data_IF_552952061001
#
_entry.id   IF_552952061001
#
_cell.length_a   1.000
_cell.length_b   1.000
_cell.length_c   1.000
_cell.angle_alpha   90.00
_cell.angle_beta   90.00
_cell.angle_gamma   90.00
#
_symmetry.space_group_name_H-M   'P 1'
#
loop_
_entity.id
_entity.type
_entity.pdbx_description
1 polymer ?
#
# COMPACT_ATOMS: atom_id res chain seq x y z
N UNK A 1 5.48 -6.79 -9.62
CA UNK A 1 6.11 -5.36 -10.54
C UNK A 1 7.80 -5.62 -9.40
N UNK A 2 8.73 -7.05 -9.64
CA UNK A 2 9.98 -6.03 -9.38
C UNK A 2 10.36 -6.03 -10.69
N UNK A 3 10.71 -4.80 -10.65
CA UNK A 3 11.80 -4.45 -11.70
C UNK A 3 13.17 -4.01 -11.25
N UNK A 4 14.25 -4.04 -11.31
CA UNK A 4 15.32 -4.04 -10.32
C UNK A 4 15.34 -2.72 -10.79
N UNK A 5 16.31 -1.51 -9.51
CA UNK A 5 16.34 -0.07 -9.45
C UNK A 5 16.85 0.05 -10.94
N UNK A 6 16.66 0.76 -11.65
CA UNK A 6 17.18 1.19 -12.86
C UNK A 6 18.21 2.37 -12.60
N UNK A 7 19.48 1.95 -12.98
CA UNK A 7 21.11 2.65 -12.95
C UNK A 7 21.15 3.62 -13.89
N UNK A 8 19.83 4.91 -13.59
CA UNK A 8 19.95 5.79 -15.33
C UNK A 8 21.32 6.73 -15.11
N UNK A 9 21.83 6.13 -16.40
CA UNK A 9 23.18 6.93 -16.59
C UNK A 9 22.61 8.47 -16.86
N UNK A 10 23.52 9.62 -17.09
CA UNK A 10 23.16 11.05 -17.48
C UNK A 10 22.14 10.91 -18.07
N UNK A 11 22.58 10.60 -19.21
CA UNK A 11 21.85 10.70 -20.78
C UNK A 11 19.97 10.13 -20.31
N UNK A 12 20.29 8.61 -20.22
CA UNK A 12 18.60 8.06 -19.23
C UNK A 12 18.06 8.85 -18.46
N UNK A 13 18.00 9.48 -17.47
CA UNK A 13 18.19 10.29 -16.49
C UNK A 13 17.14 11.27 -16.94
N UNK A 14 18.47 12.13 -18.07
CA UNK A 14 17.37 13.17 -18.75
C UNK A 14 16.39 12.92 -19.80
N UNK A 15 16.67 11.84 -20.35
CA UNK A 15 15.28 11.44 -21.23
C UNK A 15 13.93 11.11 -20.48
N UNK A 16 14.03 10.26 -19.15
CA UNK A 16 12.99 10.15 -18.08
C UNK A 16 12.85 11.38 -17.53
N UNK A 17 13.33 12.24 -17.27
CA UNK A 17 13.04 13.45 -16.62
C UNK A 17 12.16 14.21 -17.78
N UNK A 18 13.10 14.38 -19.15
CA UNK A 18 12.13 14.85 -19.99
C UNK A 18 10.78 14.45 -20.34
N UNK A 19 10.57 13.18 -20.86
CA UNK A 19 9.37 12.50 -21.08
C UNK A 19 8.41 13.04 -19.62
N UNK A 20 8.67 12.90 -18.66
CA UNK A 20 7.87 12.88 -17.45
C UNK A 20 7.80 14.96 -17.38
N UNK A 21 8.70 15.94 -17.64
CA UNK A 21 8.50 16.85 -17.39
C UNK A 21 7.31 17.42 -18.43
N UNK A 22 7.34 17.06 -19.47
CA UNK A 22 6.61 17.34 -20.78
C UNK A 22 5.08 16.74 -20.52
N UNK A 23 5.15 15.66 -20.16
CA UNK A 23 3.76 15.42 -19.66
C UNK A 23 3.60 16.03 -18.60
N UNK A 24 3.88 16.32 -17.46
CA UNK A 24 3.30 16.96 -16.31
C UNK A 24 3.22 18.33 -16.52
N UNK A 25 4.28 19.16 -17.04
CA UNK A 25 3.66 20.73 -17.65
C UNK A 25 2.84 20.66 -18.14
N UNK A 26 2.29 19.74 -19.40
CA UNK A 26 1.35 19.93 -20.22
C UNK A 26 -0.48 19.66 -19.06
N UNK A 27 0.06 18.47 -18.26
CA UNK A 27 -1.20 18.38 -17.51
C UNK A 27 -1.50 19.23 -16.36
N UNK A 28 -0.46 20.15 -16.02
CA UNK A 28 -0.61 21.44 -15.29
C UNK A 28 -1.12 22.27 -16.26
N UNK A 29 -1.25 22.68 -17.44
CA UNK A 29 -1.42 24.06 -18.14
C UNK A 29 -0.28 24.85 -18.10
N UNK A 30 0.97 24.34 -17.79
CA UNK A 30 2.40 25.28 -17.97
C UNK A 30 3.73 24.92 -18.69
N UNK A 31 2.72 24.52 -19.74
CA UNK A 31 3.28 24.40 -21.48
C UNK A 31 4.35 25.29 -21.81
N UNK A 32 4.39 26.48 -21.30
CA UNK A 32 5.70 27.35 -21.70
C UNK A 32 6.46 27.55 -20.81
N UNK A 33 6.56 27.24 -19.23
CA UNK A 33 7.47 26.75 -18.62
C UNK A 33 8.76 25.68 -18.76
N UNK A 34 8.06 24.73 -19.75
CA UNK A 34 8.68 22.94 -19.71
C UNK A 34 10.02 23.21 -20.36
N UNK A 35 10.69 23.88 -21.63
CA UNK A 35 11.86 24.24 -22.26
C UNK A 35 12.41 25.27 -21.26
N UNK A 36 12.26 25.71 -20.37
CA UNK A 36 13.43 26.49 -19.35
C UNK A 36 13.53 25.50 -17.99
N UNK A 37 12.78 24.71 -17.88
CA UNK A 37 13.08 23.72 -16.60
C UNK A 37 13.69 22.62 -17.25
N UNK A 38 13.61 22.22 -18.51
CA UNK A 38 14.60 21.01 -19.18
C UNK A 38 15.77 21.81 -18.95
N UNK A 39 16.39 22.79 -19.37
CA UNK A 39 17.52 23.11 -19.65
C UNK A 39 18.16 23.57 -18.22
N UNK A 40 17.25 23.71 -17.13
CA UNK A 40 17.73 23.46 -15.41
C UNK A 40 17.93 22.36 -15.27
N UNK A 41 17.52 21.26 -15.68
CA UNK A 41 17.22 19.67 -15.29
C UNK A 41 19.07 19.37 -16.29
N UNK A 42 19.10 19.21 -17.27
CA UNK A 42 20.08 18.92 -17.83
C UNK A 42 21.40 19.55 -17.16
N UNK A 43 21.70 21.15 -16.88
CA UNK A 43 22.77 21.60 -16.01
C UNK A 43 22.82 20.88 -14.98
N UNK A 44 21.47 20.51 -14.21
CA UNK A 44 21.54 19.94 -13.16
C UNK A 44 21.98 18.48 -13.05
N UNK A 45 21.96 17.85 -14.16
CA UNK A 45 22.00 16.12 -14.29
C UNK A 45 23.47 16.18 -14.93
N UNK A 46 23.96 17.51 -16.16
CA UNK A 46 25.19 17.98 -15.74
C UNK A 46 26.41 17.95 -14.38
N UNK A 47 26.19 18.75 -13.64
CA UNK A 47 27.07 18.98 -12.47
C UNK A 47 26.96 17.94 -11.26
N UNK A 48 25.49 17.35 -11.41
CA UNK A 48 25.85 16.62 -9.86
C UNK A 48 24.99 15.32 -10.18
N UNK A 49 24.86 14.93 -11.28
CA UNK A 49 24.40 13.47 -12.04
C UNK A 49 22.82 13.32 -11.14
N UNK A 50 22.38 14.54 -11.10
CA UNK A 50 20.80 13.97 -10.28
C UNK A 50 20.08 15.67 -11.12
N UNK A 51 18.83 15.43 -10.41
CA UNK A 51 17.93 16.88 -10.28
C UNK A 51 17.12 16.92 -9.03
N UNK A 52 16.36 18.16 -8.54
CA UNK A 52 16.06 18.04 -7.65
C UNK A 52 14.27 18.12 -7.93
N UNK A 53 13.45 17.60 -8.14
CA UNK A 53 11.82 18.01 -8.02
C UNK A 53 11.69 19.25 -7.55
N UNK A 54 10.47 20.18 -8.04
CA UNK A 54 10.23 20.82 -7.75
C UNK A 54 8.83 20.45 -6.90
N UNK A 55 7.97 21.24 -5.82
CA UNK A 55 6.98 20.68 -5.05
C UNK A 55 5.94 20.15 -5.63
N UNK A 56 5.30 20.88 -6.61
CA UNK A 56 4.43 20.87 -7.82
C UNK A 56 4.77 19.44 -8.80
N UNK A 57 6.19 19.34 -9.12
CA UNK A 57 6.53 18.44 -9.79
C UNK A 57 6.42 16.94 -9.21
N UNK A 58 6.77 16.66 -7.85
CA UNK A 58 6.54 15.91 -7.22
C UNK A 58 4.85 15.66 -6.30
N UNK A 59 4.68 16.56 -6.41
CA UNK A 59 2.91 16.08 -5.92
C UNK A 59 2.31 15.58 -7.18
N UNK A 60 2.43 15.79 -8.44
CA UNK A 60 1.80 15.49 -9.73
C UNK A 60 2.27 14.23 -9.74
N UNK A 61 3.81 13.96 -10.17
CA UNK A 61 4.50 12.80 -10.02
C UNK A 61 4.04 11.56 -9.48
N UNK A 62 3.84 12.08 -7.94
CA UNK A 62 2.78 11.01 -6.79
C UNK A 62 1.43 10.35 -7.02
N UNK A 63 0.67 11.63 -8.32
CA UNK A 63 -0.45 11.04 -8.30
C UNK A 63 -0.07 10.03 -9.70
N UNK A 64 0.33 10.98 -10.94
CA UNK A 64 0.77 9.98 -11.61
C UNK A 64 0.75 8.62 -11.74
N UNK A 65 2.09 8.27 -10.43
CA UNK A 65 2.21 7.03 -10.23
C UNK A 65 1.02 6.18 -9.68
N UNK A 66 0.03 6.77 -9.05
CA UNK A 66 -0.68 5.65 -8.58
C UNK A 66 -1.49 5.78 -9.55
N UNK A 67 -1.87 7.20 -10.77
CA UNK A 67 -2.49 6.11 -11.71
C UNK A 67 -1.92 5.26 -12.67
N UNK A 68 -1.03 5.18 -13.17
CA UNK A 68 -0.11 4.18 -13.40
C UNK A 68 -0.12 2.73 -12.60
N UNK A 69 -0.57 2.76 -11.83
CA UNK A 69 -0.10 1.62 -10.90
C UNK A 69 -1.22 0.25 -11.41
N UNK A 70 -0.32 -0.56 -12.33
CA UNK A 70 -1.41 -1.53 -12.91
C UNK A 70 -1.93 -2.80 -11.95
N UNK A 71 -1.38 -2.79 -10.64
CA UNK A 71 -2.19 -3.62 -9.32
C UNK A 71 -3.59 -2.63 -8.34
N UNK A 72 -3.53 -1.79 -9.07
CA UNK A 72 -4.54 -1.09 -8.50
C UNK A 72 -5.93 -1.13 -8.77
N UNK A 73 -6.80 -1.62 -8.55
CA UNK A 73 -8.46 -0.98 -8.24
C UNK A 73 -9.01 0.20 -8.31
N UNK A 74 -8.48 0.69 -6.78
CA UNK A 74 -8.57 2.41 -6.39
C UNK A 74 -8.41 3.40 -7.23
N UNK A 75 -7.91 3.11 -8.50
CA UNK A 75 -7.13 4.18 -8.98
C UNK A 75 -8.23 4.99 -9.77
N UNK A 76 -9.44 5.17 -9.36
CA UNK A 76 -10.34 6.02 -10.11
C UNK A 76 -10.11 7.44 -9.09
N UNK A 77 -9.68 7.58 -7.53
CA UNK A 77 -9.16 8.22 -6.63
C UNK A 77 -8.10 9.51 -6.76
N UNK A 78 -7.16 9.12 -8.06
CA UNK A 78 -5.61 9.21 -8.31
C UNK A 78 -5.51 10.56 -8.16
N UNK A 79 -6.29 11.54 -8.37
CA UNK A 79 -5.58 12.94 -8.41
C UNK A 79 -6.03 13.58 -6.64
N UNK A 80 -6.91 13.21 -6.06
CA UNK A 80 -6.95 13.28 -4.99
C UNK A 80 -6.14 13.08 -3.72
N UNK A 81 -4.89 12.78 -4.21
CA UNK A 81 -3.84 11.82 -3.08
C UNK A 81 -3.09 12.97 -2.58
N UNK A 82 -2.78 13.56 -1.09
CA UNK A 82 -2.25 14.42 -0.41
C UNK A 82 -0.66 13.87 -0.70
N UNK A 83 0.28 14.53 -1.35
CA UNK A 83 1.61 14.49 -0.81
C UNK A 83 2.19 15.25 0.16
N UNK A 84 2.68 14.30 1.32
CA UNK A 84 3.54 15.02 1.89
C UNK A 84 5.42 14.70 1.53
N UNK A 85 5.57 16.64 1.30
CA UNK A 85 6.88 16.58 1.12
C UNK A 85 7.74 16.23 2.62
N UNK A 86 8.63 15.03 2.41
CA UNK A 86 9.46 14.77 3.99
C UNK A 86 10.98 14.47 3.17
N UNK A 87 10.92 15.46 1.99
CA UNK A 87 12.60 14.96 1.33
C UNK A 87 13.80 15.53 1.85
N UNK A 88 13.24 16.65 2.92
CA UNK A 88 14.11 17.32 3.79
C UNK A 88 14.68 16.49 5.34
N UNK A 89 14.21 14.91 5.46
CA UNK A 89 13.86 14.54 6.80
C UNK A 89 15.21 13.21 6.63
N UNK A 90 16.39 13.41 7.36
CA UNK A 90 17.47 12.54 7.59
C UNK A 90 17.40 11.28 8.34
N UNK A 91 16.86 11.78 9.39
CA UNK A 91 17.09 10.96 10.76
C UNK A 91 16.01 10.48 11.06
N UNK A 92 16.52 8.57 11.34
CA UNK A 92 15.34 7.86 12.02
C UNK A 92 14.65 8.24 12.29
N UNK A 93 14.83 8.84 13.73
CA UNK A 93 13.71 9.87 14.41
C UNK A 93 12.83 10.67 13.68
N UNK A 94 13.32 11.93 13.04
CA UNK A 94 12.28 12.50 12.34
C UNK A 94 11.97 11.73 11.37
N UNK A 95 11.87 10.40 10.46
CA UNK A 95 11.03 9.79 9.64
C UNK A 95 10.15 9.14 10.51
N UNK A 96 10.60 8.43 11.57
CA UNK A 96 9.49 8.19 12.98
C UNK A 96 8.09 9.04 12.78
N UNK A 97 8.87 10.31 13.69
CA UNK A 97 7.54 11.32 13.42
C UNK A 97 6.38 11.54 12.30
N UNK A 98 7.48 11.82 11.23
CA UNK A 98 6.97 11.88 9.88
C UNK A 98 5.64 10.64 9.72
N UNK A 99 6.16 9.65 10.34
CA UNK A 99 4.93 8.31 9.67
C UNK A 99 4.43 8.52 10.94
N UNK A 100 4.59 8.81 12.36
CA UNK A 100 3.12 9.18 13.37
C UNK A 100 1.89 9.92 12.92
N UNK A 101 2.74 11.30 12.36
CA UNK A 101 2.24 12.12 11.25
C UNK A 101 1.41 11.41 10.37
N UNK A 102 1.74 10.87 9.29
CA UNK A 102 0.77 9.90 8.17
C UNK A 102 -0.32 9.11 8.60
N UNK A 103 -0.06 8.74 9.20
CA UNK A 103 -1.08 7.57 9.88
C UNK A 103 -2.32 8.43 10.96
N UNK A 104 -1.83 9.43 11.66
CA UNK A 104 -2.84 9.84 12.05
C UNK A 104 -3.53 10.97 10.90
N UNK A 105 -3.21 11.57 10.59
CA UNK A 105 -3.60 12.59 8.76
C UNK A 105 -4.56 11.20 7.88
N UNK A 106 -4.06 10.49 7.51
CA UNK A 106 -4.40 9.79 6.90
C UNK A 106 -6.00 8.86 7.45
N UNK A 107 -5.36 8.23 8.85
CA UNK A 107 -6.71 7.81 9.87
C UNK A 107 -7.57 8.59 9.58
N UNK A 108 -7.97 9.90 10.15
CA UNK A 108 -8.70 11.41 9.83
C UNK A 108 -10.27 10.23 10.72
N UNK A 109 -10.16 10.25 12.01
CA UNK A 109 -11.33 9.88 12.69
C UNK A 109 -11.68 8.80 11.78
N UNK A 110 -11.21 7.79 11.09
CA UNK A 110 -11.56 6.93 10.15
C UNK A 110 -12.44 7.44 8.87
N UNK A 111 -12.81 8.38 8.71
CA UNK A 111 -12.66 8.99 7.19
C UNK A 111 -11.15 8.73 6.50
N UNK A 112 -10.88 8.23 6.03
CA UNK A 112 -9.46 7.73 5.15
C UNK A 112 -9.46 8.82 4.10
N UNK A 113 -8.27 8.99 4.06
CA UNK A 113 -7.74 9.82 3.47
C UNK A 113 -6.17 9.68 2.57
N UNK A 114 -6.18 9.48 1.36
CA UNK A 114 -5.23 9.24 0.66
C UNK A 114 -3.98 10.04 0.60
N UNK A 115 -3.08 9.18 1.37
CA UNK A 115 -1.85 9.88 1.39
C UNK A 115 -0.57 9.54 1.18
N UNK A 116 0.66 10.28 0.99
CA UNK A 116 1.75 9.55 0.83
C UNK A 116 2.66 10.64 1.44
N UNK A 117 4.20 9.96 2.12
CA UNK A 117 5.04 11.03 2.32
C UNK A 117 6.21 10.48 1.73
N UNK A 118 6.65 11.05 0.72
CA UNK A 118 8.06 11.13 0.30
C UNK A 118 9.35 11.63 1.31
N UNK A 119 10.18 10.84 1.54
CA UNK A 119 11.18 10.32 1.74
C UNK A 119 12.47 10.95 0.48
N UNK A 120 13.51 10.87 1.20
CA UNK A 120 14.78 12.02 0.14
C UNK A 120 15.07 10.80 -1.04
N UNK A 121 15.48 11.47 -2.34
CA UNK A 121 15.56 10.45 -3.58
C UNK A 121 16.80 9.57 -3.13
N UNK A 122 17.21 8.22 -3.51
CA UNK A 122 18.26 7.97 -3.84
C UNK A 122 18.94 8.51 -4.97
N UNK A 123 19.96 9.59 -4.15
CA UNK A 123 21.18 10.34 -4.77
C UNK A 123 22.51 9.44 -4.97
N UNK A 124 23.32 9.10 -6.13
CA UNK A 124 23.78 8.50 -6.52
C UNK A 124 24.53 7.13 -5.67
N UNK A 125 23.37 6.53 -5.95
CA UNK A 125 23.44 5.05 -5.25
C UNK A 125 23.19 5.07 -3.64
N UNK A 126 22.99 6.13 -2.73
CA UNK A 126 22.89 5.73 -1.72
C UNK A 126 21.17 5.62 -0.93
N UNK A 127 20.56 5.11 -0.41
CA UNK A 127 19.69 5.00 0.20
C UNK A 127 19.43 5.63 1.28
N UNK A 128 18.84 6.65 1.09
CA UNK A 128 18.61 7.44 2.35
C UNK A 128 17.73 7.49 3.58
N UNK A 129 16.86 6.84 3.52
CA UNK A 129 15.73 5.97 4.11
C UNK A 129 15.04 5.06 3.75
N UNK A 130 15.05 3.73 4.68
CA UNK A 130 14.60 2.18 4.30
C UNK A 130 13.65 1.96 5.70
N UNK A 131 12.58 1.97 5.56
CA UNK A 131 11.34 1.05 6.12
C UNK A 131 11.36 0.14 5.60
N UNK A 132 11.76 -1.26 6.95
CA UNK A 132 11.58 -2.79 6.61
C UNK A 132 10.57 -2.74 6.73
N UNK A 133 8.91 -2.52 7.69
CA UNK A 133 7.71 -2.77 7.56
C UNK A 133 7.02 -2.99 6.15
N UNK A 134 6.53 -3.71 5.87
CA UNK A 134 5.65 -4.55 4.68
C UNK A 134 4.52 -3.18 4.53
N UNK A 135 4.11 -2.93 5.53
CA UNK A 135 3.02 -1.55 6.31
C UNK A 135 3.62 -1.14 7.13
N UNK A 136 2.93 -0.16 7.46
CA UNK A 136 3.18 1.06 8.76
C UNK A 136 2.27 0.09 9.75
N UNK A 137 1.16 -0.44 9.57
CA UNK A 137 0.08 -0.85 10.43
C UNK A 137 0.74 -2.15 9.72
N UNK A 138 1.05 -3.41 10.87
CA UNK A 138 1.17 -4.29 10.49
C UNK A 138 0.79 -5.43 11.99
N UNK A 139 0.43 -6.67 12.04
CA UNK A 139 0.21 -7.44 13.68
C UNK A 139 1.56 -8.28 12.87
N UNK A 140 1.96 -8.10 14.89
CA UNK A 140 3.10 -9.60 14.67
C UNK A 140 2.68 -11.15 14.59
N UNK A 141 3.38 -11.98 14.04
CA UNK A 141 3.27 -13.67 13.66
C UNK A 141 4.17 -14.09 14.97
N UNK A 142 3.71 -15.24 15.68
CA UNK A 142 4.97 -15.64 16.97
C UNK A 142 4.53 -17.07 16.23
N UNK A 143 5.28 -17.52 15.71
CA UNK A 143 5.74 -19.01 15.55
C UNK A 143 5.56 -19.83 16.83
N UNK A 144 4.94 -21.05 16.86
CA UNK A 144 5.08 -22.15 18.14
C UNK A 144 4.83 -23.56 17.47
N UNK A 145 4.66 -24.36 18.61
CA UNK A 145 4.78 -25.63 18.49
C UNK A 145 3.30 -26.00 17.58
N UNK A 146 2.22 -25.42 17.58
CA UNK A 146 1.14 -25.56 17.50
C UNK A 146 0.82 -24.84 16.29
N UNK A 147 1.67 -24.18 15.77
CA UNK A 147 1.25 -23.59 14.37
C UNK A 147 1.70 -21.49 15.07
N UNK A 148 1.41 -20.61 14.36
CA UNK A 148 1.65 -19.06 14.66
C UNK A 148 0.45 -18.59 15.20
N UNK A 149 0.41 -17.69 16.00
CA UNK A 149 -0.29 -16.91 16.75
C UNK A 149 -0.38 -15.28 15.92
N UNK A 150 -1.29 -14.55 15.58
CA UNK A 150 -1.15 -13.47 15.15
C UNK A 150 -0.72 -13.84 13.40
N UNK A 151 -0.04 -13.20 12.55
CA UNK A 151 -0.15 -13.24 11.07
C UNK A 151 1.03 -13.69 11.13
N UNK A 152 1.04 -14.36 10.14
CA UNK A 152 2.07 -15.54 9.72
C UNK A 152 3.01 -14.67 8.88
N UNK A 153 2.51 -13.69 7.88
CA UNK A 153 3.07 -13.01 6.69
C UNK A 153 4.48 -11.81 7.36
N UNK A 154 4.39 -11.90 8.97
CA UNK A 154 5.04 -11.20 9.99
C UNK A 154 6.34 -12.03 10.26
N UNK A 155 5.93 -13.64 10.80
CA UNK A 155 7.15 -13.81 11.44
C UNK A 155 8.23 -13.61 12.13
N UNK A 156 8.97 -13.71 10.41
CA UNK A 156 10.29 -12.99 10.30
C UNK A 156 10.98 -11.40 10.83
N UNK A 157 10.15 -10.38 10.42
CA UNK A 157 10.30 -9.29 11.44
C UNK A 157 9.77 -9.39 12.76
N UNK A 158 8.85 -10.02 13.19
CA UNK A 158 8.60 -10.17 14.32
C UNK A 158 9.47 -10.70 15.01
N UNK A 159 10.50 -11.53 14.78
CA UNK A 159 11.95 -12.37 15.20
C UNK A 159 12.71 -11.46 15.38
N UNK A 160 12.96 -10.83 14.24
CA UNK A 160 14.10 -9.72 14.40
C UNK A 160 13.52 -8.56 15.26
N UNK A 161 12.31 -7.69 15.17
CA UNK A 161 11.92 -6.82 16.21
C UNK A 161 12.33 -7.66 17.73
N UNK A 162 12.10 -8.67 18.25
CA UNK A 162 11.95 -9.45 19.17
C UNK A 162 13.53 -9.74 19.60
N UNK A 163 14.53 -9.81 18.36
CA UNK A 163 16.09 -10.25 18.36
C UNK A 163 17.00 -8.92 19.09
N UNK A 164 15.73 -7.65 18.72
CA UNK A 164 16.31 -5.93 19.06
C UNK A 164 15.63 -6.02 20.36
N UNK A 165 15.22 -6.37 21.04
CA UNK A 165 14.75 -6.11 22.37
C UNK A 165 13.51 -6.15 22.14
N UNK A 166 12.43 -6.08 21.27
CA UNK A 166 11.27 -5.88 21.74
C UNK A 166 10.31 -6.86 22.10
N UNK A 167 9.08 -6.39 22.55
CA UNK A 167 8.43 -7.53 23.63
C UNK A 167 6.76 -7.05 23.43
N UNK A 168 5.90 -8.11 23.51
CA UNK A 168 4.54 -8.26 23.23
C UNK A 168 3.98 -9.31 24.60
N UNK A 169 2.14 -8.78 24.53
CA UNK A 169 1.41 -9.68 24.65
C UNK A 169 1.52 -10.73 24.50
N UNK A 170 2.02 -11.05 23.19
CA UNK A 170 2.08 -12.42 21.94
C UNK A 170 0.73 -12.62 21.70
N UNK A 171 -0.23 -11.55 21.60
CA UNK A 171 -1.54 -11.87 21.24
C UNK A 171 -1.63 -12.03 19.44
N UNK A 172 -2.92 -12.31 18.74
CA UNK A 172 -3.61 -12.54 17.54
C UNK A 172 -3.15 -11.30 16.94
N UNK A 173 -2.76 -9.82 17.77
CA UNK A 173 -3.58 -8.11 17.04
C UNK A 173 -2.30 -7.36 17.79
N UNK A 174 -1.13 -7.82 18.50
CA UNK A 174 0.03 -7.26 18.72
C UNK A 174 0.46 -6.58 17.46
N UNK A 175 0.56 -4.82 17.28
CA UNK A 175 1.43 -4.37 16.33
C UNK A 175 2.51 -4.11 16.48
N UNK A 176 3.09 -4.15 15.45
CA UNK A 176 4.52 -4.49 15.19
C UNK A 176 5.14 -3.09 15.22
N UNK A 177 6.39 -2.80 15.93
CA UNK A 177 7.01 -1.55 15.79
C UNK A 177 7.78 -1.11 14.42
N UNK A 178 7.43 0.12 14.02
CA UNK A 178 8.19 0.33 12.53
C UNK A 178 9.85 0.16 13.06
N UNK A 179 10.31 -0.43 11.92
CA UNK A 179 12.21 -0.81 11.97
C UNK A 179 12.88 -0.05 10.98
N UNK A 180 13.04 1.36 10.70
CA UNK A 180 13.22 2.45 9.97
C UNK A 180 15.28 2.67 10.01
N UNK A 181 15.59 2.52 8.99
CA UNK A 181 17.01 2.45 8.63
C UNK A 181 17.37 3.70 7.57
N UNK A 182 18.23 4.62 7.93
CA UNK A 182 18.33 5.78 7.54
C UNK A 182 20.58 5.50 6.94
N UNK A 183 20.65 5.17 5.92
CA UNK A 183 21.70 5.34 4.60
C UNK A 183 22.33 3.53 5.70
N UNK A 184 23.47 3.38 5.61
CA UNK A 184 24.29 2.09 5.79
C UNK A 184 24.27 1.68 7.56
N UNK A 185 23.52 2.86 8.50
CA UNK A 185 22.96 2.24 9.63
C UNK A 185 22.49 0.91 10.51
N UNK A 186 22.36 0.96 11.09
CA UNK A 186 21.48 -0.37 12.15
C UNK A 186 20.47 0.16 12.10
N UNK A 187 19.76 -0.21 11.29
CA UNK A 187 18.11 -0.03 11.68
C UNK A 187 17.22 0.23 12.89
N UNK A 188 16.43 1.08 13.15
CA UNK A 188 16.46 1.65 14.89
C UNK A 188 14.59 1.40 14.71
N UNK A 189 14.32 0.58 16.13
CA UNK A 189 12.88 0.17 16.34
C UNK A 189 12.54 1.74 16.93
N UNK A 190 10.59 1.45 16.59
CA UNK A 190 10.40 2.56 17.24
C UNK A 190 8.78 2.02 17.45
N UNK A 191 8.39 2.31 19.01
CA UNK A 191 6.80 1.47 18.86
C UNK A 191 5.69 2.72 18.51
N UNK A 192 4.76 2.50 18.15
CA UNK A 192 3.82 2.99 17.63
C UNK A 192 2.20 3.56 18.84
N UNK A 193 2.68 4.86 19.10
CA UNK A 193 1.73 5.12 20.41
C UNK A 193 0.25 4.30 20.06
N UNK A 194 -0.53 3.94 20.46
CA UNK A 194 -1.47 3.16 21.04
C UNK A 194 -2.89 3.82 20.18
N UNK A 195 -2.88 5.28 20.61
CA UNK A 195 -3.71 6.24 20.45
C UNK A 195 -3.40 6.89 18.76
N UNK A 196 -2.44 6.82 18.41
CA UNK A 196 -2.96 6.58 16.73
C UNK A 196 -3.34 5.25 15.87
N UNK A 197 -3.24 4.33 16.43
CA UNK A 197 -3.73 3.63 15.79
C UNK A 197 -5.25 2.90 16.23
N UNK A 198 -6.20 3.42 14.63
CA UNK A 198 -7.23 2.74 15.16
C UNK A 198 -7.64 1.64 14.10
N UNK A 199 -8.28 1.20 15.41
CA UNK A 199 -8.61 -0.72 14.78
C UNK A 199 -10.24 -1.07 14.98
N UNK A 200 -10.82 -1.55 14.36
CA UNK A 200 -12.18 -1.58 14.01
C UNK A 200 -12.38 -3.44 14.30
N UNK A 201 -12.73 -3.26 15.48
CA UNK A 201 -13.25 -4.79 16.52
C UNK A 201 -14.67 -5.07 15.18
N UNK A 202 -14.49 -6.57 14.83
CA UNK A 202 -14.98 -7.16 14.15
C UNK A 202 -16.75 -7.82 14.64
N UNK A 203 -18.16 -7.64 13.73
CA UNK A 203 -19.16 -8.41 14.44
C UNK A 203 -19.87 -8.12 13.18
N UNK A 204 -20.75 -9.08 13.45
CA UNK A 204 -21.73 -9.75 12.39
C UNK A 204 -23.14 -8.94 12.04
N UNK A 205 -23.72 -8.23 11.63
CA UNK A 205 -25.25 -8.07 11.35
C UNK A 205 -26.32 -8.99 11.69
N UNK A 206 -26.30 -10.52 11.44
CA UNK A 206 -26.46 -11.69 11.45
C UNK A 206 -26.43 -12.44 12.71
N UNK A 207 -25.16 -12.73 12.84
CA UNK A 207 -24.58 -13.52 13.98
C UNK A 207 -23.78 -13.18 14.85
N UNK A 208 -24.63 -13.04 15.97
CA UNK A 208 -24.07 -12.28 17.73
C UNK A 208 -22.99 -12.94 17.83
N UNK A 209 -23.02 -14.63 17.83
CA UNK A 209 -21.34 -15.23 18.11
C UNK A 209 -20.16 -14.52 17.19
N UNK A 210 -20.19 -14.12 16.03
CA UNK A 210 -18.94 -13.26 15.68
C UNK A 210 -18.38 -12.77 16.24
N UNK A 211 -18.66 -11.30 17.36
CA UNK A 211 -18.21 -11.02 18.33
C UNK A 211 -17.29 -11.61 19.34
N UNK A 212 -17.77 -12.67 19.52
CA UNK A 212 -16.79 -13.76 20.55
C UNK A 212 -15.52 -14.19 20.08
N UNK A 213 -15.40 -14.36 18.59
CA UNK A 213 -14.25 -14.94 18.01
C UNK A 213 -13.23 -13.72 18.24
N UNK A 214 -13.14 -12.50 18.60
CA UNK A 214 -12.47 -11.65 18.97
C UNK A 214 -11.55 -10.55 17.83
N UNK A 215 -12.07 -11.03 16.92
CA UNK A 215 -11.12 -10.39 15.43
C UNK A 215 -11.80 -9.07 15.26
N UNK A 216 -10.54 -8.36 14.51
CA UNK A 216 -10.30 -6.73 14.81
C UNK A 216 -9.29 -6.84 13.48
N UNK A 217 -9.33 -5.06 12.75
CA UNK A 217 -8.37 -5.39 11.97
C UNK A 217 -8.03 -3.76 11.72
N UNK A 218 -7.03 -3.19 11.74
CA UNK A 218 -6.50 -1.68 11.65
C UNK A 218 -7.11 -1.08 10.38
N UNK A 219 -7.51 -0.12 10.86
CA UNK A 219 -8.23 0.83 9.64
C UNK A 219 -7.55 1.45 8.26
N UNK A 220 -6.48 1.94 8.24
CA UNK A 220 -5.71 2.10 7.53
C UNK A 220 -4.73 1.22 6.77
N UNK A 221 -4.47 0.92 5.85
CA UNK A 221 -4.01 0.10 4.99
C UNK A 221 -3.09 1.35 4.10
N UNK A 222 -1.73 1.31 4.71
CA UNK A 222 -0.65 2.18 4.86
C UNK A 222 1.02 1.43 3.67
N UNK A 223 1.31 0.88 2.72
CA UNK A 223 2.31 0.43 2.10
C UNK A 223 3.48 1.08 2.29
N UNK A 224 4.47 0.42 2.73
CA UNK A 224 5.70 1.22 3.10
C UNK A 224 7.35 0.40 2.76
N UNK A 225 6.49 -0.47 1.45
CA UNK A 225 7.79 -1.30 1.38
C UNK A 225 8.25 -0.91 -0.30
N UNK A 226 7.62 -0.39 -0.92
CA UNK A 226 7.53 -0.25 -1.95
C UNK A 226 8.69 1.07 -2.23
N UNK A 227 8.83 1.25 -3.76
CA UNK A 227 9.63 3.00 -3.94
C UNK A 227 8.96 3.03 -4.93
N UNK A 228 8.97 4.71 -5.10
CA UNK A 228 8.46 5.56 -6.05
C UNK A 228 9.63 5.92 -6.99
N UNK A 229 8.96 5.73 -8.35
CA UNK A 229 9.73 6.65 -9.35
C UNK A 229 9.30 7.49 -10.25
N UNK A 230 10.06 8.88 -10.39
CA UNK A 230 9.46 9.43 -11.29
C UNK A 230 10.43 9.95 -11.92
N UNK A 231 10.20 10.44 -13.15
CA UNK A 231 10.90 11.10 -13.89
C UNK A 231 12.60 10.97 -13.50
N UNK A 232 12.83 9.27 -13.43
CA UNK A 232 14.03 8.64 -13.15
C UNK A 232 14.87 9.15 -11.96
N UNK A 233 14.44 9.25 -11.45
CA UNK A 233 14.48 9.49 -9.69
C UNK A 233 13.84 8.60 -8.83
N UNK A 234 14.81 8.20 -8.14
CA UNK A 234 14.05 6.99 -7.08
C UNK A 234 13.83 7.14 -5.61
N UNK A 235 12.68 7.12 -4.98
CA UNK A 235 12.33 7.53 -3.77
C UNK A 235 12.08 6.27 -3.57
N UNK A 236 12.99 5.76 -2.35
CA UNK A 236 13.26 4.46 -1.76
C UNK A 236 12.44 4.06 -0.80
N UNK A 237 12.01 5.26 0.21
CA UNK A 237 10.77 5.18 0.89
C UNK A 237 9.76 6.38 0.77
N UNK A 238 8.71 5.73 0.51
CA UNK A 238 7.73 6.55 -0.30
C UNK A 238 5.93 5.54 0.54
N UNK A 239 6.13 5.39 1.60
CA UNK A 239 4.88 5.29 2.14
C UNK A 239 3.48 5.73 1.70
N UNK A 240 2.89 5.31 1.36
CA UNK A 240 1.06 5.93 1.17
C UNK A 240 -0.12 4.70 1.29
N UNK A 241 -1.26 5.62 1.25
CA UNK A 241 -2.51 4.39 1.53
C UNK A 241 -3.27 4.99 0.76
N UNK A 242 -4.24 4.04 0.82
CA UNK A 242 -5.82 4.10 0.28
C UNK A 242 -6.91 3.99 1.15
N UNK A 243 -7.95 3.81 1.56
CA UNK A 243 -8.75 2.63 2.23
C UNK A 243 -9.18 1.62 1.50
N UNK A 244 -9.24 0.38 2.49
CA UNK A 244 -9.52 -1.33 2.33
C UNK A 244 -10.03 -1.36 1.20
N UNK A 245 -10.36 -1.80 0.16
CA UNK A 245 -11.47 -2.97 -0.29
C UNK A 245 -11.93 -4.22 1.08
N UNK A 246 -13.16 -4.50 0.97
CA UNK A 246 -13.55 -5.29 2.19
C UNK A 246 -12.99 -6.63 2.22
N UNK A 247 -12.62 -7.05 0.56
CA UNK A 247 -12.00 -8.36 0.37
C UNK A 247 -10.53 -8.54 0.86
N UNK A 248 -9.70 -7.72 0.87
CA UNK A 248 -8.48 -7.52 1.46
C UNK A 248 -7.90 -7.87 2.60
N UNK A 249 -9.49 -7.68 3.44
CA UNK A 249 -9.31 -8.30 5.12
C UNK A 249 -10.05 -9.43 4.99
N UNK A 250 -11.39 -9.35 5.10
CA UNK A 250 -12.11 -10.43 5.16
C UNK A 250 -12.04 -12.01 4.15
N UNK A 251 -11.48 -11.58 2.61
CA UNK A 251 -10.83 -12.96 2.02
C UNK A 251 -9.74 -13.17 2.12
N UNK A 252 -8.74 -12.22 2.10
CA UNK A 252 -7.26 -11.88 2.63
C UNK A 252 -6.63 -12.73 3.39
N UNK A 253 -6.50 -11.52 4.39
CA UNK A 253 -6.30 -11.82 5.72
C UNK A 253 -6.72 -12.90 6.56
N UNK A 254 -8.23 -12.80 6.79
CA UNK A 254 -8.92 -13.79 7.46
C UNK A 254 -9.16 -14.85 6.82
N UNK A 255 -9.40 -14.87 4.95
CA UNK A 255 -9.95 -16.21 4.84
C UNK A 255 -9.03 -17.22 4.12
N UNK A 256 -7.51 -16.52 3.59
CA UNK A 256 -6.11 -17.41 3.19
C UNK A 256 -5.84 -17.90 4.08
N UNK A 257 -5.20 -19.66 3.92
CA UNK A 257 -5.04 -20.58 4.49
C UNK A 257 -3.38 -20.36 5.23
N UNK A 258 -2.55 -19.49 4.57
CA UNK A 258 -1.35 -18.98 5.18
C UNK A 258 -1.24 -17.80 5.83
N UNK A 259 -2.81 -17.39 6.29
CA UNK A 259 -2.89 -16.39 7.20
C UNK A 259 -3.70 -16.62 8.70
N UNK A 260 -5.01 -15.89 8.34
CA UNK A 260 -5.57 -16.17 9.76
C UNK A 260 -6.36 -17.64 9.33
N UNK A 261 -6.56 -17.85 8.56
CA UNK A 261 -7.09 -19.06 8.36
C UNK A 261 -8.52 -19.56 9.02
N UNK A 262 -9.74 -18.24 8.79
CA UNK A 262 -10.94 -18.33 10.03
C UNK A 262 -11.73 -19.35 9.09
N UNK A 263 -11.97 -19.35 7.99
CA UNK A 263 -13.02 -20.39 7.43
C UNK A 263 -13.34 -21.64 8.04
N UNK A 264 -12.80 -22.38 8.38
CA UNK A 264 -13.26 -23.29 9.51
C UNK A 264 -14.06 -23.23 10.62
N UNK A 265 -13.35 -22.00 11.34
CA UNK A 265 -13.70 -21.57 12.64
C UNK A 265 -15.78 -20.88 12.17
N UNK A 266 -15.20 -20.31 11.27
CA UNK A 266 -16.60 -19.99 10.88
C UNK A 266 -17.98 -20.34 10.30
N UNK A 267 -17.22 -21.69 9.25
CA UNK A 267 -18.09 -22.63 8.81
C UNK A 267 -18.72 -23.72 10.45
N UNK A 268 -17.81 -23.96 11.79
CA UNK A 268 -18.17 -24.98 12.36
C UNK A 268 -19.32 -23.83 12.85
N UNK A 269 -19.36 -22.81 13.12
CA UNK A 269 -19.62 -21.80 14.36
C UNK A 269 -21.33 -21.64 13.84
N UNK A 270 -21.69 -21.73 12.20
CA UNK A 270 -22.34 -21.66 11.09
C UNK A 270 -22.89 -23.13 10.75
N UNK A 271 -22.64 -23.98 11.72
CA UNK A 271 -23.24 -25.76 11.42
C UNK A 271 -22.94 -26.09 9.94
N UNK A 272 -22.25 -25.66 9.26
CA UNK A 272 -21.64 -26.20 7.55
C UNK A 272 -21.15 -27.58 7.75
N UNK A 273 -21.04 -28.20 6.65
CA UNK A 273 -20.97 -29.71 6.48
C UNK A 273 -19.47 -29.43 5.13
N UNK A 274 -18.84 -29.34 6.04
CA UNK A 274 -17.00 -28.80 6.10
C UNK A 274 -16.52 -30.21 5.23
N UNK A 275 -16.59 -31.57 5.08
CA UNK A 275 -16.65 -32.75 4.81
C UNK A 275 -15.79 -32.92 3.29
N UNK A 276 -16.60 -32.18 2.59
CA UNK A 276 -16.06 -32.03 0.95
C UNK A 276 -16.40 -30.49 0.46
N UNK A 277 -15.83 -30.25 -0.27
CA UNK A 277 -15.73 -28.78 -1.26
C UNK A 277 -16.93 -28.47 -1.80
N UNK A 278 -17.50 -29.86 -2.55
CA UNK A 278 -18.80 -29.82 -2.60
C UNK A 278 -20.01 -29.07 -2.22
N UNK A 279 -20.01 -28.92 -0.84
CA UNK A 279 -20.82 -28.22 0.01
C UNK A 279 -20.85 -26.75 -0.02
N UNK A 280 -19.55 -26.55 -0.63
CA UNK A 280 -19.71 -24.52 -0.81
C UNK A 280 -19.36 -24.05 0.41
N UNK A 281 -19.06 -24.88 1.30
CA UNK A 281 -19.14 -24.39 3.15
C UNK A 281 -17.75 -23.02 2.83
N UNK A 282 -16.65 -23.74 2.65
CA UNK A 282 -15.92 -22.09 1.77
C UNK A 282 -15.95 -20.70 1.21
N UNK A 283 -17.19 -20.68 0.50
CA UNK A 283 -18.17 -19.77 -0.18
C UNK A 283 -18.93 -19.27 0.88
N UNK A 284 -19.38 -19.81 1.70
CA UNK A 284 -20.79 -19.44 2.48
C UNK A 284 -19.65 -19.03 3.61
N UNK A 285 -18.88 -19.46 4.37
CA UNK A 285 -17.88 -18.96 4.98
C UNK A 285 -17.10 -17.62 4.60
N UNK A 286 -16.54 -17.40 3.71
CA UNK A 286 -15.90 -15.91 2.68
C UNK A 286 -17.16 -15.04 2.78
N UNK A 287 -18.72 -15.47 2.50
CA UNK A 287 -19.17 -14.41 2.33
C UNK A 287 -19.65 -13.69 3.79
N UNK A 288 -19.34 -14.53 4.89
CA UNK A 288 -19.99 -14.28 6.20
C UNK A 288 -18.76 -13.53 7.26
N UNK A 289 -17.40 -13.62 6.39
CA UNK A 289 -16.52 -12.91 6.69
C UNK A 289 -16.24 -11.43 6.26
N UNK A 290 -16.63 -11.71 4.44
CA UNK A 290 -16.63 -9.86 3.99
C UNK A 290 -18.21 -9.31 4.51
N UNK A 291 -19.05 -9.86 4.79
CA UNK A 291 -20.02 -8.65 5.65
C UNK A 291 -19.88 -8.73 6.94
N UNK A 292 -19.16 -9.77 7.25
CA UNK A 292 -18.52 -9.21 8.87
C UNK A 292 -18.00 -7.61 8.69
N UNK A 293 -16.69 -7.82 7.91
CA UNK A 293 -15.95 -6.99 8.30
C UNK A 293 -16.92 -5.55 7.34
N UNK A 294 -17.35 -5.81 6.60
CA UNK A 294 -18.05 -4.37 5.74
C UNK A 294 -19.11 -3.47 6.68
N UNK A 295 -19.89 -4.59 7.56
CA UNK A 295 -20.61 -4.29 8.73
C UNK A 295 -19.87 -3.05 9.94
N UNK A 296 -18.76 -3.52 10.47
CA UNK A 296 -18.12 -3.13 11.33
C UNK A 296 -17.27 -2.08 10.82
N UNK A 297 -16.76 -1.83 9.61
CA UNK A 297 -16.36 -0.60 9.15
C UNK A 297 -17.21 0.27 9.18
N UNK A 298 -18.41 -0.02 8.91
CA UNK A 298 -19.74 0.91 8.49
C UNK A 298 -20.37 1.64 9.59
N UNK A 299 -20.30 0.38 10.69
CA UNK A 299 -20.95 0.44 12.39
C UNK A 299 -20.01 1.69 12.54
N UNK A 300 -18.87 1.51 12.98
CA UNK A 300 -17.78 2.92 13.27
C UNK A 300 -17.39 3.94 12.49
N UNK A 301 -18.23 3.82 11.63
CA UNK A 301 -17.75 4.99 10.44
C UNK A 301 -16.76 4.90 9.96
N UNK A 302 -15.47 4.02 9.62
CA UNK A 302 -14.52 3.75 8.96
C UNK A 302 -14.69 4.04 7.85
N UNK A 303 -13.84 4.24 6.93
CA UNK A 303 -13.97 4.19 5.41
C UNK A 303 -13.68 3.42 4.78
N UNK A 304 -14.94 2.14 3.69
CA UNK A 304 -14.58 1.04 3.25
C UNK A 304 -14.85 0.90 2.19
N UNK A 305 -14.51 -0.01 1.28
CA UNK A 305 -15.02 0.01 -0.06
C UNK A 305 -15.51 -1.73 -0.43
N UNK A 306 -17.06 -2.55 -1.02
CA UNK A 306 -16.97 -3.56 -0.83
C UNK A 306 -16.68 -3.02 -2.88
N UNK A 307 -16.09 -4.93 -3.21
CA UNK A 307 -15.75 -5.30 -4.44
C UNK A 307 -16.24 -4.81 -5.40
N UNK A 308 -17.69 -4.76 -5.58
CA UNK A 308 -18.76 -4.34 -6.45
C UNK A 308 -18.65 -2.92 -6.66
N UNK A 309 -18.09 -2.26 -5.57
CA UNK A 309 -18.75 -0.49 -5.95
C UNK A 309 -17.17 -0.29 -6.34
N UNK A 310 -15.59 -1.05 -5.76
CA UNK A 310 -14.65 -0.90 -6.25
C UNK A 310 -14.47 -1.08 -7.66
N UNK A 311 -15.25 -1.79 -8.42
CA UNK A 311 -14.96 -1.90 -9.84
C UNK A 311 -15.77 -1.60 -10.08
N UNK A 312 -17.17 -0.86 -10.20
CA UNK A 312 -17.75 0.33 -10.95
C UNK A 312 -17.02 1.76 -10.78
N UNK A 313 -16.29 2.06 -9.74
CA UNK A 313 -14.73 2.70 -9.75
C UNK A 313 -14.16 2.99 -10.64
N UNK A 314 -14.00 1.77 -10.66
CA UNK A 314 -12.86 1.64 -11.44
C UNK A 314 -13.09 1.76 -12.91
N UNK A 315 -14.04 1.07 -13.40
CA UNK A 315 -14.72 1.49 -14.35
C UNK A 315 -15.11 3.16 -14.85
N UNK A 316 -15.22 3.84 -13.81
CA UNK A 316 -15.68 5.03 -14.21
C UNK A 316 -13.73 5.97 -14.30
N UNK A 317 -13.14 5.01 -13.82
CA UNK A 317 -11.11 5.51 -13.96
C UNK A 317 -11.39 5.37 -15.58
N UNK A 318 -11.58 4.28 -15.97
CA UNK A 318 -11.60 3.26 -17.13
C UNK A 318 -12.44 4.78 -18.06
N UNK A 319 -13.42 5.26 -18.30
CA UNK A 319 -14.13 6.46 -19.02
C UNK A 319 -13.19 7.69 -19.04
N UNK A 320 -12.89 8.43 -17.90
CA UNK A 320 -11.89 9.44 -17.27
C UNK A 320 -10.77 8.86 -18.41
N UNK A 321 -9.59 8.20 -18.52
CA UNK A 321 -8.73 8.03 -18.95
C UNK A 321 -9.00 8.03 -20.70
N UNK A 322 -9.79 7.48 -21.10
CA UNK A 322 -10.58 7.53 -22.40
C UNK A 322 -11.11 8.99 -23.40
N UNK A 323 -11.50 9.43 -22.20
CA UNK A 323 -11.58 11.04 -22.44
C UNK A 323 -10.64 11.67 -22.89
N UNK A 324 -9.63 11.54 -21.69
CA UNK A 324 -8.40 11.98 -21.77
C UNK A 324 -7.39 11.97 -22.54
N UNK A 325 -7.89 11.25 -23.52
CA UNK A 325 -6.88 10.04 -24.76
C UNK A 325 -6.06 9.53 -24.50
N UNK A 326 -6.03 8.59 -23.24
CA UNK A 326 -5.20 7.30 -22.49
C UNK A 326 -5.50 6.34 -22.44
N UNK A 327 -4.74 5.42 -22.83
CA UNK A 327 -5.13 3.98 -22.41
C UNK A 327 -4.87 3.37 -21.02
N UNK A 328 -5.95 2.75 -20.55
CA UNK A 328 -5.74 2.03 -19.18
C UNK A 328 -4.99 0.60 -19.33
N UNK A 329 -4.01 0.64 -18.20
CA UNK A 329 -2.70 -0.34 -18.36
C UNK A 329 -3.34 -0.96 -16.95
N UNK A 330 -3.39 -2.39 -17.05
CA UNK A 330 -3.62 -3.17 -15.73
C UNK A 330 -3.03 -4.46 -15.59
N UNK A 331 -2.77 -5.28 -14.80
CA UNK A 331 -2.36 -6.64 -14.39
C UNK A 331 -3.62 -7.26 -14.06
N UNK A 332 -4.35 -7.82 -14.84
CA UNK A 332 -5.58 -8.25 -14.81
C UNK A 332 -6.06 -9.65 -13.37
N UNK A 333 -4.92 -9.95 -13.45
CA UNK A 333 -5.19 -10.98 -11.72
C UNK A 333 -5.19 -10.50 -10.89
N UNK A 334 -4.52 -9.02 -10.44
CA UNK A 334 -4.54 -8.11 -9.44
C UNK A 334 -5.75 -7.43 -9.45
N UNK A 335 -6.50 -6.92 -10.20
CA UNK A 335 -7.79 -6.27 -10.77
C UNK A 335 -8.99 -6.58 -10.45
N UNK A 336 -8.38 -8.05 -10.56
CA UNK A 336 -10.12 -9.06 -9.94
C UNK A 336 -10.06 -9.38 -9.02
N UNK A 337 -11.65 -8.75 -8.18
CA UNK A 337 -11.54 -9.12 -6.65
C UNK A 337 -10.89 -10.66 -6.19
N UNK A 338 -10.78 -11.55 -5.09
CA UNK A 338 -10.46 -12.69 -4.86
C UNK A 338 -11.80 -13.23 -4.70
N UNK A 339 -13.21 -12.83 -4.58
CA UNK A 339 -14.34 -13.23 -4.23
C UNK A 339 -15.33 -13.12 -5.36
N UNK A 340 -16.17 -13.44 -6.19
CA UNK A 340 -16.84 -13.36 -6.80
C UNK A 340 -16.66 -12.67 -7.98
N UNK A 341 -15.67 -13.09 -8.81
CA UNK A 341 -14.39 -11.75 -9.66
C UNK A 341 -15.54 -12.22 -10.95
N UNK A 342 -16.39 -13.20 -11.19
CA UNK A 342 -17.27 -13.27 -12.32
C UNK A 342 -18.26 -12.26 -12.52
N UNK A 343 -18.55 -11.26 -11.60
CA UNK A 343 -19.69 -10.56 -10.90
C UNK A 343 -19.77 -9.19 -11.46
N UNK A 344 -18.64 -8.87 -12.02
CA UNK A 344 -17.73 -7.71 -12.20
C UNK A 344 -17.13 -8.08 -13.50
N UNK A 345 -17.21 -6.38 -13.99
CA UNK A 345 -17.01 -5.91 -15.78
C UNK A 345 -15.56 -6.48 -15.53
N UNK A 346 -14.22 -6.31 -15.25
CA UNK A 346 -13.41 -6.84 -15.37
C UNK A 346 -13.24 -8.16 -15.16
N UNK A 347 -13.53 -9.04 -15.21
CA UNK A 347 -13.62 -10.69 -15.58
C UNK A 347 -13.82 -10.34 -16.99
N UNK A 348 -14.44 -10.02 -17.91
CA UNK A 348 -14.49 -10.02 -19.28
C UNK A 348 -13.75 -9.35 -20.28
N UNK A 349 -13.09 -7.98 -19.71
CA UNK A 349 -12.20 -7.62 -19.88
C UNK A 349 -10.47 -7.81 -19.93
N UNK A 350 -10.10 -7.22 -21.02
CA UNK A 350 -8.44 -7.66 -20.87
C UNK A 350 -7.70 -6.13 -20.90
N UNK A 351 -6.47 -6.32 -20.20
CA UNK A 351 -5.59 -5.34 -20.29
C UNK A 351 -4.42 -5.13 -20.36
N UNK A 352 -3.87 -4.61 -21.28
CA UNK A 352 -2.34 -4.28 -21.48
C UNK A 352 -1.21 -4.12 -20.26
N UNK A 353 -0.86 -5.37 -19.60
CA UNK A 353 0.37 -4.85 -18.71
C UNK A 353 1.41 -4.18 -18.56
N UNK A 354 1.26 -3.36 -19.74
CA UNK A 354 2.40 -2.40 -19.83
C UNK A 354 2.44 -1.37 -18.66
N UNK A 355 4.06 -1.14 -18.27
CA UNK A 355 4.23 -0.12 -17.09
C UNK A 355 4.80 1.02 -17.56
N UNK A 356 3.90 2.04 -16.63
CA UNK A 356 3.95 3.55 -17.33
C UNK A 356 4.95 4.09 -16.19
N UNK A 357 5.64 5.07 -16.16
CA UNK A 357 6.26 5.80 -15.22
C UNK A 357 6.16 7.33 -15.63
N UNK A 358 5.87 8.01 -14.34
CA UNK A 358 5.78 7.68 -12.87
C UNK A 358 5.41 6.14 -12.48
N UNK A 359 5.74 5.37 -11.48
CA UNK A 359 5.23 4.49 -10.79
C UNK A 359 5.82 3.74 -9.54
N UNK A 360 4.82 2.75 -8.97
CA UNK A 360 5.53 1.95 -7.25
C UNK A 360 5.76 1.00 -7.85
N UNK A 361 7.07 0.43 -7.19
CA UNK A 361 7.82 -0.92 -7.84
C UNK A 361 8.12 -1.51 -6.34
N UNK A 362 8.15 -2.66 -6.10
CA UNK A 362 8.64 -3.39 -5.10
C UNK A 362 9.87 -3.25 -4.71
N UNK A 363 10.65 -3.19 -3.88
CA UNK A 363 12.24 -3.15 -3.57
C UNK A 363 12.46 -5.24 -3.12
N UNK A 364 13.61 -4.81 -3.15
CA UNK A 364 14.27 -6.26 -2.84
C UNK A 364 13.86 -5.93 -1.09
N UNK A 365 13.90 -7.26 -0.67
CA UNK A 365 14.07 -7.34 0.80
C UNK A 365 15.44 -6.76 1.13
N UNK A 366 15.35 -6.09 2.56
CA UNK A 366 16.42 -6.39 3.34
C UNK A 366 17.24 -7.71 3.13
N UNK A 367 18.60 -7.55 3.01
CA UNK A 367 19.11 -9.01 3.18
C UNK A 367 19.03 -9.33 4.59
N UNK A 368 19.02 -10.86 4.57
CA UNK A 368 18.13 -11.67 5.45
C UNK A 368 18.49 -10.79 7.39
N UNK A 369 17.75 -10.37 7.53
CA UNK A 369 17.36 -9.93 9.47
C UNK A 369 18.35 -10.60 10.13
N UNK A 370 19.57 -10.15 10.09
CA UNK A 370 20.69 -10.59 11.13
C UNK A 370 20.25 -10.35 12.72
#
# INVERSE_FOLDING_TARGET
MHSPASTYGPRDRYEAAENFLRQCYKELGREGDVESRLKEVWTSIGRQNHYVHTTAELEHGAKMAWRNSNRCIGRYFWDSLHVLDRRGIDTAQGVYNALIEHIDFATNDGNIRPTISVFPPAVRGNQQVRIWNHQLLRYAGYETENGVIGDPNSVALTDYCRSRGWSSQRTDFDILPLVIQVGDKTPELFEIPDDVVMEVPLSHPNYQWFSDLGLQWYAVPIISDMRLEIGGLQYPAAPFNGWYMGTEIGSRNFGDVDRYDMLPTVADQLGLDTSTDRTLWKDEALAVLNQAVLHSFEKQGVRIVDHHNAAEQFKRFEQEEREAGRKVTGERSWLLPPNASSTVHIFENTYENEIRTPNFFYREDPPPLQ
#
